data_IF_091733610047
#
_entry.id   IF_091733610047
#
_cell.length_a   1.000
_cell.length_b   1.000
_cell.length_c   1.000
_cell.angle_alpha   90.00
_cell.angle_beta   90.00
_cell.angle_gamma   90.00
#
_symmetry.space_group_name_H-M   'P 1'
#
loop_
_entity.id
_entity.type
_entity.pdbx_description
1 polymer ?
#
# COMPACT_ATOMS: atom_id res chain seq x y z
N UNK A 1 -36.44 -41.51 -21.37
CA UNK A 1 -36.33 -41.62 -22.79
C UNK A 1 -37.04 -41.02 -23.81
N UNK A 2 -37.01 -40.34 -24.64
CA UNK A 2 -38.16 -39.81 -25.80
C UNK A 2 -38.36 -37.76 -25.16
N UNK A 3 -37.38 -37.39 -25.60
CA UNK A 3 -37.14 -36.35 -27.43
C UNK A 3 -38.43 -35.35 -27.38
N UNK A 4 -38.45 -34.48 -27.06
CA UNK A 4 -38.91 -32.68 -27.68
C UNK A 4 -38.08 -32.47 -28.41
N UNK A 5 -37.75 -32.02 -29.76
CA UNK A 5 -36.80 -31.27 -30.95
C UNK A 5 -38.25 -30.55 -30.85
N UNK A 6 -37.83 -29.02 -31.08
CA UNK A 6 -38.40 -27.54 -31.44
C UNK A 6 -37.82 -27.39 -32.49
N UNK A 7 -38.25 -26.97 -33.49
CA UNK A 7 -37.25 -26.65 -34.96
C UNK A 7 -37.07 -25.32 -35.24
N UNK A 8 -36.46 -24.77 -35.93
CA UNK A 8 -36.06 -23.53 -36.51
C UNK A 8 -37.14 -23.22 -36.97
N UNK A 9 -37.46 -21.94 -37.09
CA UNK A 9 -38.10 -20.93 -38.40
C UNK A 9 -37.46 -19.53 -38.46
N UNK A 10 -36.32 -19.33 -38.97
CA UNK A 10 -36.21 -18.24 -39.89
C UNK A 10 -36.82 -17.08 -40.71
N UNK A 11 -37.13 -15.93 -39.71
CA UNK A 11 -38.18 -15.25 -40.78
C UNK A 11 -37.19 -13.89 -40.68
N UNK A 12 -36.63 -13.73 -42.14
CA UNK A 12 -35.64 -12.52 -42.34
C UNK A 12 -36.75 -11.65 -42.25
N UNK A 13 -36.83 -10.45 -41.98
CA UNK A 13 -36.83 -9.23 -42.29
C UNK A 13 -36.07 -8.41 -42.54
N UNK A 14 -36.05 -7.31 -43.97
CA UNK A 14 -35.31 -6.40 -44.30
C UNK A 14 -36.26 -5.22 -43.96
N UNK A 15 -35.58 -4.08 -43.15
CA UNK A 15 -36.02 -2.78 -44.49
C UNK A 15 -34.86 -1.91 -43.02
N UNK A 16 -35.28 -0.51 -43.64
CA UNK A 16 -34.20 0.31 -44.65
C UNK A 16 -32.87 1.34 -43.86
N UNK A 17 -32.32 1.59 -44.64
CA UNK A 17 -31.40 2.82 -44.34
C UNK A 17 -31.80 4.03 -44.27
N UNK A 18 -31.94 4.89 -43.07
CA UNK A 18 -32.24 6.07 -42.98
C UNK A 18 -31.37 7.18 -42.29
N UNK A 19 -31.00 7.51 -43.38
CA UNK A 19 -30.31 8.68 -43.56
C UNK A 19 -29.90 9.41 -42.50
N UNK A 20 -28.98 10.06 -42.08
CA UNK A 20 -28.64 11.56 -41.81
C UNK A 20 -29.14 12.02 -40.37
N UNK A 21 -28.45 12.12 -39.40
CA UNK A 21 -28.18 13.49 -38.53
C UNK A 21 -27.16 13.82 -37.94
N UNK A 22 -26.06 14.73 -38.17
CA UNK A 22 -24.88 15.37 -37.86
C UNK A 22 -24.94 15.64 -36.28
N UNK A 23 -25.20 15.12 -35.21
CA UNK A 23 -24.63 15.28 -33.88
C UNK A 23 -23.81 15.99 -34.07
N UNK A 24 -23.45 17.28 -34.17
CA UNK A 24 -21.93 18.40 -33.73
C UNK A 24 -21.75 18.07 -32.24
N UNK A 25 -20.70 17.34 -32.03
CA UNK A 25 -20.69 17.16 -30.22
C UNK A 25 -20.27 18.56 -29.69
N UNK A 26 -20.81 19.73 -29.67
CA UNK A 26 -20.84 20.26 -28.30
C UNK A 26 -19.48 19.89 -27.55
N UNK A 27 -18.63 20.54 -27.77
CA UNK A 27 -17.02 20.01 -26.47
C UNK A 27 -17.56 21.49 -25.67
N UNK A 28 -18.08 21.17 -24.92
CA UNK A 28 -18.02 22.39 -23.37
C UNK A 28 -17.06 22.23 -22.99
N UNK A 29 -16.26 23.40 -23.29
CA UNK A 29 -14.75 23.65 -23.07
C UNK A 29 -14.76 24.22 -21.44
N UNK A 30 -14.73 23.32 -20.56
CA UNK A 30 -14.66 22.80 -19.24
C UNK A 30 -13.57 24.77 -18.93
N UNK A 31 -13.94 25.29 -18.09
CA UNK A 31 -12.98 26.79 -17.53
C UNK A 31 -12.07 25.58 -16.66
N UNK A 32 -11.13 25.91 -16.65
CA UNK A 32 -9.89 25.68 -16.47
C UNK A 32 -9.86 25.89 -15.01
N UNK A 33 -9.64 25.16 -14.04
CA UNK A 33 -9.74 25.62 -12.40
C UNK A 33 -8.25 25.90 -12.13
N UNK A 34 -8.72 26.99 -11.14
CA UNK A 34 -7.28 28.10 -10.83
C UNK A 34 -6.53 27.11 -9.85
N UNK A 35 -5.31 26.80 -10.22
CA UNK A 35 -4.52 26.35 -10.11
C UNK A 35 -3.80 26.52 -8.71
N UNK A 36 -4.87 25.76 -7.37
CA UNK A 36 -4.20 25.70 -6.00
C UNK A 36 -3.22 25.46 -5.65
N UNK A 37 -1.87 26.17 -6.09
CA UNK A 37 -0.44 26.05 -5.44
C UNK A 37 -0.80 25.33 -3.93
N UNK A 38 -1.10 24.20 -3.99
CA UNK A 38 -1.07 23.20 -2.53
C UNK A 38 0.32 23.66 -1.43
N UNK A 39 -0.45 24.79 -0.58
CA UNK A 39 1.07 24.85 0.52
C UNK A 39 1.54 23.65 0.90
N UNK A 40 3.04 23.63 0.77
CA UNK A 40 3.61 22.47 1.37
C UNK A 40 3.45 22.42 2.79
N UNK A 41 2.71 21.38 3.56
CA UNK A 41 3.02 20.91 5.32
C UNK A 41 4.51 20.73 5.60
N UNK A 42 4.93 22.29 5.71
CA UNK A 42 6.85 21.89 6.07
C UNK A 42 6.03 21.18 7.72
N UNK A 43 5.29 20.27 7.93
CA UNK A 43 5.81 19.58 9.46
C UNK A 43 6.97 19.51 9.67
N UNK A 44 7.47 19.66 11.03
CA UNK A 44 8.55 19.33 11.64
C UNK A 44 9.40 18.19 11.05
N UNK A 45 10.09 18.27 10.48
CA UNK A 45 11.43 16.97 10.06
C UNK A 45 12.01 16.90 11.01
N UNK A 46 11.72 15.90 11.54
CA UNK A 46 12.76 15.28 13.00
C UNK A 46 13.98 14.86 11.95
N UNK A 47 14.71 16.48 11.97
CA UNK A 47 16.30 15.97 11.42
C UNK A 47 16.99 15.10 12.35
N UNK A 48 18.01 14.33 12.37
CA UNK A 48 18.99 13.36 13.31
C UNK A 48 18.45 11.79 13.59
N UNK A 49 19.30 11.09 13.78
CA UNK A 49 20.78 11.23 14.32
C UNK A 49 21.28 9.63 13.86
N UNK A 50 22.43 9.67 13.60
CA UNK A 50 23.52 8.35 13.87
C UNK A 50 23.72 8.13 15.49
N UNK A 51 23.53 6.57 15.13
CA UNK A 51 24.16 5.37 16.74
C UNK A 51 23.49 5.57 17.94
N UNK A 52 22.60 5.65 17.72
CA UNK A 52 21.10 5.38 18.76
C UNK A 52 20.14 4.30 18.40
N UNK A 53 19.68 3.81 19.22
CA UNK A 53 18.50 3.16 18.93
C UNK A 53 17.33 3.78 18.39
N UNK A 54 17.40 4.03 16.82
CA UNK A 54 16.59 4.93 16.26
C UNK A 54 14.96 4.30 16.19
N UNK A 55 14.29 5.15 17.07
CA UNK A 55 12.78 4.96 17.35
C UNK A 55 12.37 6.18 16.04
N UNK A 56 10.74 5.32 16.09
CA UNK A 56 10.10 6.63 15.43
C UNK A 56 9.44 7.74 16.06
N UNK A 57 9.72 8.49 15.35
CA UNK A 57 9.36 9.73 16.12
C UNK A 57 7.80 10.03 16.11
N UNK A 58 6.97 8.79 15.71
CA UNK A 58 5.48 9.14 15.09
C UNK A 58 4.61 8.12 15.71
N UNK A 59 5.17 7.61 16.63
CA UNK A 59 4.72 6.46 17.66
C UNK A 59 3.57 6.95 18.08
N UNK A 60 2.17 6.58 18.08
CA UNK A 60 0.78 6.66 18.61
C UNK A 60 0.51 8.28 18.53
N UNK A 61 0.91 9.25 17.35
CA UNK A 61 0.76 10.54 16.51
C UNK A 61 -0.44 9.79 15.58
N UNK A 62 -1.79 9.85 16.42
CA UNK A 62 -3.01 10.04 15.27
C UNK A 62 -2.67 10.31 14.11
N UNK A 63 -2.56 11.72 13.62
CA UNK A 63 -2.06 12.29 12.21
C UNK A 63 -1.16 11.65 11.49
N UNK A 64 -0.17 11.35 12.37
CA UNK A 64 0.97 10.48 11.60
C UNK A 64 0.39 8.83 11.11
N UNK A 65 -0.42 8.50 11.71
CA UNK A 65 -1.12 7.40 11.54
C UNK A 65 -2.01 7.10 10.85
N UNK A 66 -3.25 8.65 10.53
CA UNK A 66 -3.76 8.34 9.24
C UNK A 66 -2.85 8.87 8.09
N UNK A 67 -2.03 9.65 8.25
CA UNK A 67 -1.14 9.45 6.77
C UNK A 67 -0.52 8.34 6.36
N UNK A 68 0.30 7.94 7.77
CA UNK A 68 0.64 6.22 7.21
C UNK A 68 -0.07 5.69 6.41
N UNK A 69 -1.64 5.50 6.76
CA UNK A 69 -2.91 4.74 6.41
C UNK A 69 -2.97 5.01 4.70
N UNK A 70 -2.71 6.25 4.66
CA UNK A 70 -3.09 6.61 3.13
C UNK A 70 -1.70 6.01 2.67
N UNK A 71 -0.73 6.08 3.11
CA UNK A 71 0.67 5.61 2.21
C UNK A 71 0.58 4.11 2.34
N UNK A 72 0.07 3.22 2.94
CA UNK A 72 0.02 2.06 3.08
C UNK A 72 -0.90 1.69 1.99
N UNK A 73 -1.85 2.18 1.64
CA UNK A 73 -2.92 1.90 0.09
C UNK A 73 -2.20 2.83 -1.14
N UNK A 74 -1.57 3.74 -0.94
CA UNK A 74 -1.07 3.99 -1.97
C UNK A 74 0.19 3.56 -2.73
N UNK A 75 1.01 3.32 -1.49
CA UNK A 75 1.79 2.58 -2.04
C UNK A 75 1.96 0.71 -2.38
N UNK A 76 0.76 0.13 -2.17
CA UNK A 76 0.50 -1.02 -2.99
C UNK A 76 1.21 -1.68 -1.75
N UNK A 77 1.22 -1.69 -0.53
CA UNK A 77 1.64 -2.18 1.29
C UNK A 77 0.35 -3.39 1.08
N UNK A 78 -0.91 -2.84 1.07
CA UNK A 78 -1.98 -3.48 1.36
C UNK A 78 -1.86 -4.59 0.32
N UNK A 79 -1.53 -4.23 -0.99
CA UNK A 79 -1.61 -5.27 -1.61
C UNK A 79 -0.86 -7.00 -1.43
N UNK A 80 0.27 -6.72 -0.60
CA UNK A 80 1.17 -7.48 -0.42
C UNK A 80 0.81 -8.43 1.45
N UNK A 81 0.41 -7.60 1.85
CA UNK A 81 0.21 -7.51 3.84
C UNK A 81 -1.14 -7.82 3.64
N UNK A 82 -2.41 -7.43 3.02
CA UNK A 82 -3.13 -7.46 2.98
C UNK A 82 -3.98 -6.19 3.37
N UNK A 83 -5.19 -5.99 3.31
CA UNK A 83 -5.80 -4.67 3.46
C UNK A 83 -5.59 -3.86 4.56
N UNK A 84 -5.58 -4.50 5.77
CA UNK A 84 -4.93 -3.88 7.72
C UNK A 84 -4.16 -4.93 8.30
N UNK A 85 -2.90 -5.41 7.19
CA UNK A 85 -1.91 -6.12 7.56
C UNK A 85 -1.83 -7.60 8.39
N UNK A 86 -2.83 -7.89 7.82
CA UNK A 86 -3.32 -9.60 8.15
C UNK A 86 -2.54 -10.73 7.58
N UNK A 87 -1.16 -10.36 6.48
CA UNK A 87 -0.40 -11.01 5.63
C UNK A 87 -1.65 -11.67 4.52
N UNK A 88 -0.92 -12.05 3.49
CA UNK A 88 -1.39 -12.70 2.01
C UNK A 88 -0.42 -13.57 1.41
N UNK A 89 0.07 -12.70 0.39
CA UNK A 89 1.38 -13.15 -0.56
C UNK A 89 3.08 -12.50 0.45
N UNK A 90 2.32 -11.92 1.64
CA UNK A 90 3.62 -11.50 2.30
C UNK A 90 3.32 -11.86 3.76
N UNK A 91 4.09 -11.79 4.82
CA UNK A 91 3.78 -11.56 6.53
C UNK A 91 3.12 -11.19 6.50
N UNK A 92 2.13 -11.41 7.38
CA UNK A 92 0.96 -10.45 8.31
C UNK A 92 2.13 -9.30 9.11
N UNK A 93 1.96 -8.48 9.80
CA UNK A 93 2.34 -7.30 10.10
C UNK A 93 1.69 -7.00 11.54
N UNK A 94 0.90 -7.66 12.16
CA UNK A 94 0.05 -7.23 13.23
C UNK A 94 0.37 -8.33 14.55
N UNK A 95 1.02 -9.52 13.86
CA UNK A 95 1.19 -10.68 14.63
C UNK A 95 2.93 -10.30 15.61
N UNK A 96 2.75 -11.36 16.60
CA UNK A 96 4.07 -11.43 17.36
C UNK A 96 5.22 -12.16 16.47
N UNK A 97 5.55 -12.24 15.12
CA UNK A 97 6.02 -12.80 14.57
C UNK A 97 6.77 -12.17 13.73
N UNK A 98 8.01 -11.79 14.06
CA UNK A 98 8.65 -10.36 13.32
C UNK A 98 9.64 -11.03 12.52
N UNK A 99 9.66 -11.08 11.28
CA UNK A 99 10.69 -11.75 10.35
C UNK A 99 12.39 -11.39 10.44
N UNK A 100 12.36 -10.16 10.60
CA UNK A 100 13.80 -9.57 10.80
C UNK A 100 14.28 -9.00 12.24
N UNK A 101 13.24 -8.65 12.69
CA UNK A 101 12.98 -8.09 14.24
C UNK A 101 12.05 -6.92 14.29
N UNK A 102 11.56 -6.55 15.07
CA UNK A 102 10.43 -5.84 15.35
C UNK A 102 10.67 -4.42 15.73
N UNK A 103 12.32 -3.93 16.12
CA UNK A 103 12.16 -3.02 16.83
C UNK A 103 12.12 -1.66 15.21
N UNK A 104 12.23 -0.65 15.79
CA UNK A 104 12.13 0.65 14.59
C UNK A 104 13.13 0.67 13.72
N UNK A 105 14.19 0.93 14.01
CA UNK A 105 15.90 0.69 13.10
C UNK A 105 15.48 -0.45 12.56
N UNK A 106 15.30 -1.28 12.60
CA UNK A 106 14.68 -3.15 11.68
C UNK A 106 14.12 -2.82 10.39
N UNK A 107 13.10 -2.33 11.23
CA UNK A 107 12.03 -2.27 10.21
C UNK A 107 11.76 -1.20 9.39
N UNK A 108 12.41 0.16 9.91
CA UNK A 108 12.79 1.43 8.92
C UNK A 108 13.75 0.93 7.83
N UNK A 109 14.97 0.31 7.85
CA UNK A 109 15.69 -0.31 6.94
C UNK A 109 15.09 -1.17 6.39
N UNK A 110 14.38 -2.21 6.82
CA UNK A 110 13.58 -2.87 5.94
C UNK A 110 12.89 -2.36 4.74
N UNK A 111 12.36 -1.76 5.22
CA UNK A 111 10.82 -0.88 4.18
C UNK A 111 12.17 0.05 3.00
N UNK A 112 13.11 0.76 4.00
CA UNK A 112 13.87 1.58 2.90
C UNK A 112 14.72 0.70 1.97
N UNK A 113 15.51 -0.21 1.91
CA UNK A 113 16.52 -0.88 1.64
C UNK A 113 15.84 -2.57 0.97
N UNK A 114 15.01 -2.70 1.73
CA UNK A 114 14.67 -4.31 0.86
C UNK A 114 14.80 -5.67 1.65
N UNK A 115 14.27 -6.46 2.06
CA UNK A 115 14.57 -7.60 2.36
C UNK A 115 15.91 -7.82 1.90
N UNK A 116 16.43 -7.72 0.73
CA UNK A 116 17.75 -8.06 0.07
C UNK A 116 19.16 -7.48 0.39
N UNK A 117 18.86 -6.56 0.51
CA UNK A 117 19.80 -5.33 0.88
C UNK A 117 19.98 -5.59 2.40
N UNK A 118 19.08 -5.97 3.16
CA UNK A 118 18.87 -5.75 4.79
C UNK A 118 20.08 -7.14 4.64
N UNK A 119 19.27 -8.22 4.32
CA UNK A 119 20.56 -9.46 4.67
C UNK A 119 22.12 -9.34 4.15
N UNK A 120 22.24 -8.57 3.54
CA UNK A 120 24.05 -8.43 3.02
C UNK A 120 24.28 -7.22 3.90
N UNK A 121 23.67 -6.99 4.18
CA UNK A 121 23.73 -5.99 5.84
C UNK A 121 23.96 -7.19 7.35
N UNK A 122 23.88 -8.17 6.98
CA UNK A 122 24.09 -9.16 8.17
C UNK A 122 22.90 -9.70 8.76
N UNK A 123 21.58 -9.11 8.24
CA UNK A 123 20.49 -9.51 9.22
C UNK A 123 20.38 -10.97 8.88
N UNK A 124 19.44 -11.84 9.79
CA UNK A 124 19.29 -13.05 9.65
C UNK A 124 17.57 -12.96 9.75
N UNK A 125 16.76 -13.79 8.62
CA UNK A 125 15.66 -14.44 9.54
C UNK A 125 15.37 -14.63 10.46
N UNK A 126 14.99 -14.24 12.12
CA UNK A 126 14.82 -14.95 13.12
C UNK A 126 13.21 -15.24 13.15
N UNK A 127 12.22 -14.57 12.43
CA UNK A 127 10.69 -15.15 12.41
C UNK A 127 10.37 -15.79 11.13
N UNK A 128 9.28 -17.07 11.71
CA UNK A 128 9.13 -17.80 10.55
C UNK A 128 7.62 -17.73 10.46
N UNK A 129 7.50 -17.58 9.26
CA UNK A 129 5.73 -16.98 8.22
C UNK A 129 5.71 -18.23 7.46
N UNK A 130 4.74 -18.44 7.12
CA UNK A 130 4.51 -19.63 6.01
C UNK A 130 4.85 -19.23 4.54
N UNK A 131 5.33 -17.41 4.47
CA UNK A 131 5.61 -16.86 3.24
C UNK A 131 7.14 -16.08 3.30
N UNK A 132 7.75 -16.55 2.30
CA UNK A 132 9.39 -15.94 2.29
C UNK A 132 9.38 -15.59 1.22
N UNK A 133 8.99 -14.92 0.39
CA UNK A 133 9.34 -13.70 -0.85
C UNK A 133 9.55 -12.13 -0.31
N UNK A 134 10.86 -12.33 -0.66
CA UNK A 134 11.36 -11.01 -0.80
C UNK A 134 10.99 -9.69 -0.46
N UNK A 135 10.95 -8.40 0.25
CA UNK A 135 10.34 -7.24 0.13
C UNK A 135 11.14 -6.48 -0.45
N UNK A 136 10.91 -5.84 -1.74
CA UNK A 136 11.63 -4.99 -2.61
C UNK A 136 11.72 -3.85 -1.64
N UNK A 137 12.80 -2.92 -1.90
CA UNK A 137 13.08 -1.27 -1.83
C UNK A 137 12.30 -0.73 -1.77
N UNK A 138 12.39 0.53 -0.69
CA UNK A 138 10.46 1.43 -1.40
C UNK A 138 11.60 3.22 -0.88
N UNK A 139 12.98 2.97 -0.90
CA UNK A 139 13.77 4.30 -0.43
C UNK A 139 13.98 4.97 -1.29
N UNK A 140 13.39 4.96 -2.60
CA UNK A 140 13.61 5.45 -3.98
C UNK A 140 12.11 6.02 -4.19
N UNK A 141 11.13 5.86 -3.72
CA UNK A 141 9.87 5.78 -4.22
C UNK A 141 9.00 6.57 -2.91
N UNK A 142 9.48 5.95 -1.65
CA UNK A 142 8.98 6.78 -0.91
C UNK A 142 10.41 7.93 0.05
N UNK A 143 10.07 9.04 0.35
CA UNK A 143 11.16 9.68 1.59
C UNK A 143 11.35 8.84 2.95
N UNK A 144 11.86 9.34 3.79
CA UNK A 144 12.20 8.35 5.10
C UNK A 144 11.07 9.14 6.31
N UNK A 145 10.60 10.20 5.78
CA UNK A 145 9.61 11.22 6.89
C UNK A 145 8.14 9.94 6.30
N UNK A 146 7.58 9.69 5.05
CA UNK A 146 6.56 8.87 4.56
C UNK A 146 7.05 7.36 5.20
N UNK A 147 8.37 7.14 5.13
CA UNK A 147 8.34 5.47 5.85
C UNK A 147 8.02 5.39 7.30
N UNK A 148 8.34 6.35 7.90
CA UNK A 148 8.65 6.55 9.35
C UNK A 148 6.68 6.71 9.65
N UNK A 149 5.84 7.47 9.07
CA UNK A 149 4.24 7.49 9.06
C UNK A 149 4.05 6.11 8.69
N UNK A 150 4.30 5.29 8.10
CA UNK A 150 3.37 4.40 7.59
C UNK A 150 4.25 2.73 8.89
N UNK A 151 5.02 3.53 9.11
CA UNK A 151 6.22 2.58 10.77
C UNK A 151 4.38 2.99 11.17
N UNK A 152 4.28 3.74 11.57
CA UNK A 152 3.35 4.56 12.74
C UNK A 152 2.26 3.48 12.68
N UNK A 153 1.27 3.93 11.31
CA UNK A 153 0.25 3.35 11.06
C UNK A 153 0.22 1.48 11.18
N UNK A 154 1.59 0.61 10.69
CA UNK A 154 2.20 -0.38 11.22
C UNK A 154 1.61 -0.90 12.84
N UNK A 155 2.46 0.28 13.91
CA UNK A 155 2.56 -0.17 14.98
C UNK A 155 0.94 0.26 15.58
N UNK A 156 0.05 0.88 15.08
CA UNK A 156 -1.26 1.14 15.38
C UNK A 156 -2.29 0.11 14.90
N UNK A 157 -1.85 -1.24 14.34
CA UNK A 157 -2.83 -2.30 13.98
C UNK A 157 -2.41 -3.69 14.84
N UNK A 158 -1.22 -3.60 15.44
CA UNK A 158 -0.21 -4.24 16.13
C UNK A 158 -1.31 -5.35 16.77
N UNK A 159 -1.81 -6.59 17.04
CA UNK A 159 -3.05 -7.12 17.86
C UNK A 159 -1.82 -8.07 18.77
N UNK A 160 -1.07 -8.27 18.40
CA UNK A 160 -0.25 -9.06 19.22
C UNK A 160 0.44 -8.55 21.09
N UNK A 161 1.21 -9.53 21.88
CA UNK A 161 1.56 -9.45 22.53
C UNK A 161 2.02 -7.70 23.08
N UNK A 162 1.33 -6.97 23.76
CA UNK A 162 1.75 -5.38 24.08
C UNK A 162 3.62 -5.71 25.26
N UNK A 163 3.55 -7.11 25.28
CA UNK A 163 5.33 -7.34 26.57
C UNK A 163 6.33 -7.25 25.56
N UNK A 164 5.98 -7.68 24.00
CA UNK A 164 6.86 -7.74 23.23
C UNK A 164 7.34 -6.68 22.40
N UNK A 165 6.14 -6.04 22.39
CA UNK A 165 6.98 -4.45 22.11
C UNK A 165 8.29 -3.23 23.02
N UNK A 166 9.14 -3.80 21.47
CA UNK A 166 10.30 -2.82 21.42
C UNK A 166 11.07 -1.67 21.06
N UNK A 167 9.44 -0.86 20.33
CA UNK A 167 9.76 0.15 19.48
C UNK A 167 9.52 1.14 20.69
#
# INVERSE_FOLDING_TARGET
>A
MKRGKRTTSWTRYLLPALAGLWLTAAAAQQPAAPSQTAPTPSGPQPSGAAGGALKNPYTDNPQAIAEGKKLWFSRSCNGCHGGMGGGGMCPPVINDTWVYGSDDKTLFELIKYGSVELQKKGYTRIGRENVVAPMPPFGSVMSDDEIWKVLAFVRSIYHGDPKLRNW
#
